data_IF_170349690514
#
_entry.id   IF_170349690514
#
_cell.length_a   1.000
_cell.length_b   1.000
_cell.length_c   1.000
_cell.angle_alpha   90.00
_cell.angle_beta   90.00
_cell.angle_gamma   90.00
#
_symmetry.space_group_name_H-M   'P 1'
#
loop_
_entity.id
_entity.type
_entity.pdbx_description
1 polymer ?
2 non-polymer ?
3 non-polymer ?
4 non-polymer ?
5 non-polymer ?
6 non-polymer ?
7 non-polymer ?
8 water ?
#
# COMPACT_ATOMS: atom_id res chain seq x y z
N UNK A 8 -8.87 25.01 18.66
CA UNK A 8 -7.92 23.87 18.38
C UNK A 8 -8.65 22.56 18.15
N UNK A 9 -8.42 21.94 16.98
CA UNK A 9 -9.23 20.80 16.62
C UNK A 9 -8.40 19.86 15.72
N UNK A 10 -8.11 18.68 16.24
CA UNK A 10 -7.27 17.68 15.54
C UNK A 10 -8.10 16.76 14.70
N UNK A 11 -7.60 16.45 13.49
CA UNK A 11 -8.22 15.49 12.63
C UNK A 11 -7.19 14.56 11.99
N UNK A 12 -7.69 13.43 11.51
CA UNK A 12 -6.82 12.50 10.77
C UNK A 12 -7.37 12.33 9.34
N UNK A 13 -6.48 12.43 8.36
CA UNK A 13 -6.92 12.23 6.96
C UNK A 13 -6.18 10.98 6.46
N UNK A 14 -6.91 9.92 6.23
CA UNK A 14 -6.34 8.67 5.66
C UNK A 14 -6.38 8.75 4.13
N UNK A 15 -5.26 8.48 3.49
CA UNK A 15 -5.15 8.63 2.03
C UNK A 15 -4.58 7.35 1.43
N UNK A 16 -5.41 6.66 0.69
CA UNK A 16 -4.92 5.47 0.00
C UNK A 16 -4.82 5.75 -1.51
N UNK A 17 -4.20 4.83 -2.26
CA UNK A 17 -4.24 4.95 -3.70
C UNK A 17 -5.72 5.00 -4.14
N UNK A 18 -6.47 4.06 -3.57
CA UNK A 18 -7.89 3.90 -3.82
C UNK A 18 -8.13 2.71 -4.76
N UNK A 19 -9.31 2.12 -4.60
CA UNK A 19 -9.79 1.02 -5.44
C UNK A 19 -11.28 1.30 -5.73
N UNK A 20 -11.77 0.90 -6.91
CA UNK A 20 -13.23 1.01 -7.19
C UNK A 20 -13.89 -0.34 -7.30
N UNK A 21 -13.15 -1.40 -6.97
CA UNK A 21 -13.74 -2.73 -6.97
C UNK A 21 -14.15 -3.16 -5.57
N UNK A 22 -15.41 -3.59 -5.49
CA UNK A 22 -16.14 -3.74 -4.23
C UNK A 22 -15.62 -4.91 -3.40
N UNK A 23 -15.11 -5.95 -4.07
CA UNK A 23 -14.41 -7.03 -3.39
C UNK A 23 -13.12 -6.54 -2.70
N UNK A 24 -12.50 -5.48 -3.21
CA UNK A 24 -11.25 -4.93 -2.64
C UNK A 24 -11.44 -3.88 -1.50
N UNK A 25 -12.45 -3.02 -1.67
CA UNK A 25 -12.75 -1.87 -0.76
C UNK A 25 -12.91 -2.16 0.76
N UNK A 26 -13.54 -3.31 1.14
CA UNK A 26 -13.70 -3.59 2.56
C UNK A 26 -12.38 -3.62 3.31
N UNK A 27 -11.27 -3.89 2.61
CA UNK A 27 -9.96 -3.83 3.26
C UNK A 27 -9.55 -2.41 3.73
N UNK A 28 -10.10 -1.38 3.07
CA UNK A 28 -9.91 0.02 3.53
C UNK A 28 -10.75 0.34 4.77
N UNK A 29 -12.02 -0.05 4.74
CA UNK A 29 -12.88 0.01 5.92
C UNK A 29 -12.24 -0.62 7.17
N UNK A 30 -11.55 -1.75 6.96
CA UNK A 30 -10.83 -2.42 8.02
C UNK A 30 -9.79 -1.47 8.60
N UNK A 31 -9.03 -0.81 7.71
CA UNK A 31 -8.04 0.14 8.15
C UNK A 31 -8.68 1.29 8.91
N UNK A 32 -9.81 1.80 8.42
CA UNK A 32 -10.56 2.83 9.14
C UNK A 32 -10.99 2.38 10.54
N UNK A 33 -11.46 1.13 10.69
CA UNK A 33 -11.76 0.60 12.04
C UNK A 33 -10.55 0.57 12.96
N UNK A 34 -9.41 0.10 12.42
CA UNK A 34 -8.16 0.09 13.21
C UNK A 34 -7.81 1.48 13.68
N UNK A 35 -7.97 2.48 12.81
CA UNK A 35 -7.55 3.83 13.21
C UNK A 35 -8.49 4.39 14.32
N UNK A 36 -9.79 4.21 14.10
CA UNK A 36 -10.84 4.62 15.05
C UNK A 36 -10.60 3.96 16.41
N UNK A 37 -10.28 2.66 16.41
CA UNK A 37 -9.97 1.92 17.65
C UNK A 37 -8.78 2.49 18.36
N UNK A 38 -7.73 2.88 17.62
CA UNK A 38 -6.54 3.44 18.25
C UNK A 38 -6.68 4.89 18.66
N UNK A 39 -7.60 5.64 18.06
CA UNK A 39 -7.68 7.10 18.36
C UNK A 39 -9.16 7.43 18.44
N UNK A 40 -9.85 6.89 19.46
CA UNK A 40 -11.31 6.97 19.46
C UNK A 40 -11.86 8.40 19.51
N UNK A 41 -11.08 9.38 19.93
CA UNK A 41 -11.64 10.72 20.04
C UNK A 41 -11.27 11.66 18.88
N UNK A 42 -10.60 11.14 17.86
CA UNK A 42 -10.12 12.02 16.79
C UNK A 42 -10.91 11.70 15.51
N UNK A 43 -11.58 12.71 14.92
CA UNK A 43 -12.31 12.50 13.67
C UNK A 43 -11.39 12.00 12.52
N UNK A 44 -11.93 11.11 11.69
CA UNK A 44 -11.16 10.46 10.63
C UNK A 44 -11.87 10.76 9.31
N UNK A 45 -11.13 11.25 8.33
CA UNK A 45 -11.66 11.54 7.01
C UNK A 45 -10.82 10.73 5.97
N UNK A 46 -11.34 10.61 4.74
CA UNK A 46 -10.62 9.81 3.71
C UNK A 46 -10.38 10.65 2.49
N UNK A 47 -9.26 10.41 1.78
CA UNK A 47 -9.09 10.94 0.42
C UNK A 47 -8.38 9.86 -0.40
N UNK A 48 -8.29 10.08 -1.71
CA UNK A 48 -7.75 9.05 -2.62
C UNK A 48 -6.81 9.69 -3.60
N UNK A 49 -5.61 9.12 -3.83
CA UNK A 49 -4.62 9.76 -4.70
C UNK A 49 -4.75 9.48 -6.20
N UNK A 50 -5.38 8.38 -6.61
CA UNK A 50 -5.44 8.16 -8.05
C UNK A 50 -6.61 8.91 -8.70
N UNK A 51 -6.33 9.82 -9.65
CA UNK A 51 -7.38 10.61 -10.31
C UNK A 51 -8.42 9.69 -11.00
N UNK A 52 -7.95 8.58 -11.60
CA UNK A 52 -8.87 7.67 -12.31
C UNK A 52 -9.77 6.92 -11.38
N UNK A 53 -9.28 6.57 -10.20
CA UNK A 53 -10.12 5.89 -9.25
C UNK A 53 -11.20 6.87 -8.69
N UNK A 54 -10.80 8.12 -8.44
CA UNK A 54 -11.83 9.13 -7.94
C UNK A 54 -12.92 9.29 -9.02
N UNK A 55 -12.51 9.34 -10.28
CA UNK A 55 -13.48 9.39 -11.40
C UNK A 55 -14.42 8.21 -11.41
N UNK A 56 -13.91 6.97 -11.23
CA UNK A 56 -14.80 5.80 -11.19
C UNK A 56 -15.74 5.80 -10.00
N UNK A 57 -15.23 6.23 -8.85
CA UNK A 57 -16.04 6.23 -7.63
C UNK A 57 -17.15 7.31 -7.77
N UNK A 58 -16.80 8.49 -8.25
CA UNK A 58 -17.83 9.52 -8.48
C UNK A 58 -18.90 9.00 -9.48
N UNK A 59 -18.44 8.30 -10.53
CA UNK A 59 -19.40 7.67 -11.46
C UNK A 59 -20.39 6.73 -10.77
N UNK A 60 -19.96 5.96 -9.77
CA UNK A 60 -20.88 5.10 -9.01
C UNK A 60 -21.70 5.86 -7.95
N UNK A 61 -21.63 7.20 -7.95
CA UNK A 61 -22.39 7.97 -6.95
C UNK A 61 -21.77 8.07 -5.55
N UNK A 62 -20.47 7.84 -5.46
CA UNK A 62 -19.76 7.77 -4.19
C UNK A 62 -18.83 9.00 -4.10
N UNK A 63 -18.87 9.73 -2.97
CA UNK A 63 -17.93 10.85 -2.74
C UNK A 63 -16.49 10.31 -2.66
N UNK A 64 -15.55 10.92 -3.36
CA UNK A 64 -14.17 10.39 -3.38
C UNK A 64 -13.21 11.58 -3.55
N UNK A 65 -13.02 12.35 -2.47
CA UNK A 65 -12.28 13.59 -2.59
C UNK A 65 -10.79 13.36 -2.88
N UNK A 66 -10.16 14.22 -3.66
CA UNK A 66 -8.71 14.29 -3.73
C UNK A 66 -8.16 14.80 -2.39
N UNK A 67 -6.84 14.63 -2.14
CA UNK A 67 -6.30 15.18 -0.88
C UNK A 67 -6.60 16.70 -0.78
N UNK A 68 -6.49 17.44 -1.89
CA UNK A 68 -6.79 18.92 -1.86
C UNK A 68 -8.28 19.21 -1.52
N UNK A 69 -9.20 18.45 -2.11
CA UNK A 69 -10.63 18.62 -1.81
C UNK A 69 -10.91 18.30 -0.33
N UNK A 70 -10.32 17.20 0.13
CA UNK A 70 -10.48 16.78 1.52
C UNK A 70 -9.96 17.83 2.51
N UNK A 71 -8.75 18.34 2.28
CA UNK A 71 -8.17 19.29 3.23
C UNK A 71 -8.95 20.63 3.15
N UNK A 72 -9.34 21.04 1.95
CA UNK A 72 -10.16 22.27 1.84
C UNK A 72 -11.47 22.14 2.63
N UNK A 73 -12.08 20.97 2.57
CA UNK A 73 -13.32 20.69 3.33
C UNK A 73 -13.06 20.64 4.83
N UNK A 74 -11.93 20.04 5.23
CA UNK A 74 -11.59 19.99 6.68
C UNK A 74 -11.31 21.40 7.25
N UNK A 75 -10.65 22.23 6.44
CA UNK A 75 -10.39 23.63 6.86
C UNK A 75 -11.74 24.33 7.04
N UNK A 76 -12.70 24.04 6.17
CA UNK A 76 -14.03 24.64 6.30
C UNK A 76 -14.81 24.14 7.55
N UNK A 77 -14.62 22.89 7.95
CA UNK A 77 -15.12 22.37 9.23
C UNK A 77 -14.44 22.94 10.48
N UNK A 78 -13.39 23.72 10.34
CA UNK A 78 -12.74 24.27 11.52
C UNK A 78 -11.62 23.39 12.11
N UNK A 79 -11.21 22.32 11.40
CA UNK A 79 -9.97 21.62 11.86
C UNK A 79 -8.79 22.59 11.81
N UNK A 80 -7.86 22.43 12.76
CA UNK A 80 -6.66 23.27 12.79
C UNK A 80 -5.40 22.43 12.63
N UNK A 81 -5.43 21.16 13.06
CA UNK A 81 -4.21 20.33 13.05
C UNK A 81 -4.58 18.99 12.46
N UNK A 82 -3.96 18.61 11.34
CA UNK A 82 -4.42 17.39 10.66
C UNK A 82 -3.19 16.51 10.41
N UNK A 83 -3.30 15.24 10.80
CA UNK A 83 -2.26 14.22 10.47
C UNK A 83 -2.79 13.45 9.24
N UNK A 84 -2.07 13.59 8.15
CA UNK A 84 -2.39 12.91 6.91
C UNK A 84 -1.59 11.56 6.89
N UNK A 85 -2.25 10.41 6.85
CA UNK A 85 -1.50 9.17 6.79
C UNK A 85 -1.60 8.54 5.42
N UNK A 86 -0.46 8.41 4.80
CA UNK A 86 -0.34 7.69 3.56
C UNK A 86 -0.50 6.15 3.79
N UNK A 87 -1.42 5.54 3.07
CA UNK A 87 -1.49 4.08 2.94
C UNK A 87 -0.80 3.58 1.65
N UNK A 88 0.21 4.32 1.16
CA UNK A 88 1.07 3.91 0.06
C UNK A 88 2.14 2.96 0.61
N UNK A 89 2.75 2.22 -0.30
CA UNK A 89 3.82 1.27 0.08
C UNK A 89 5.20 1.91 0.15
N UNK A 90 5.50 2.80 -0.82
CA UNK A 90 6.81 3.43 -0.95
C UNK A 90 6.66 4.94 -1.03
N UNK A 91 7.72 5.69 -0.71
CA UNK A 91 7.70 7.19 -0.80
C UNK A 91 7.98 7.64 -2.24
N UNK A 92 7.09 7.20 -3.13
CA UNK A 92 7.22 7.44 -4.56
C UNK A 92 6.50 8.71 -5.03
N UNK A 93 6.09 8.73 -6.29
CA UNK A 93 5.51 9.94 -6.89
C UNK A 93 4.23 10.34 -6.17
N UNK A 94 3.34 9.37 -5.89
CA UNK A 94 2.07 9.62 -5.20
C UNK A 94 2.32 10.15 -3.83
N UNK A 95 3.20 9.50 -3.08
CA UNK A 95 3.52 9.98 -1.75
C UNK A 95 4.11 11.43 -1.77
N UNK A 96 5.05 11.68 -2.68
CA UNK A 96 5.67 13.03 -2.74
C UNK A 96 4.62 14.10 -3.12
N UNK A 97 3.68 13.74 -4.02
CA UNK A 97 2.57 14.68 -4.41
C UNK A 97 1.72 14.99 -3.22
N UNK A 98 1.43 13.96 -2.44
CA UNK A 98 0.67 14.12 -1.22
C UNK A 98 1.34 15.02 -0.20
N UNK A 99 2.65 14.86 -0.02
CA UNK A 99 3.40 15.70 0.88
C UNK A 99 3.37 17.19 0.46
N UNK A 100 3.55 17.43 -0.82
CA UNK A 100 3.50 18.79 -1.33
C UNK A 100 2.10 19.43 -1.15
N UNK A 101 1.06 18.65 -1.44
CA UNK A 101 -0.32 19.13 -1.27
C UNK A 101 -0.63 19.42 0.17
N UNK A 102 -0.36 18.45 1.03
CA UNK A 102 -0.49 18.66 2.46
C UNK A 102 0.20 19.92 2.96
N UNK A 103 1.46 20.11 2.59
CA UNK A 103 2.18 21.25 3.10
C UNK A 103 1.74 22.60 2.50
N UNK A 104 1.17 22.54 1.29
CA UNK A 104 0.58 23.73 0.65
C UNK A 104 -0.59 24.29 1.47
N UNK A 105 -1.34 23.43 2.14
CA UNK A 105 -2.49 23.87 2.95
C UNK A 105 -2.09 24.46 4.29
N UNK A 106 -0.95 24.02 4.80
CA UNK A 106 -0.51 24.41 6.12
C UNK A 106 -0.17 25.91 6.15
N UNK A 107 -0.78 26.61 7.08
CA UNK A 107 -0.43 28.00 7.23
C UNK A 107 -1.19 28.98 6.36
N UNK A 108 -2.11 28.49 5.53
CA UNK A 108 -2.95 29.38 4.70
C UNK A 108 -3.85 30.27 5.59
N UNK A 109 -3.97 31.54 5.22
CA UNK A 109 -4.69 32.50 6.07
C UNK A 109 -6.10 31.98 6.41
N UNK A 110 -6.45 31.92 7.68
CA UNK A 110 -7.75 31.41 8.16
C UNK A 110 -7.98 29.91 7.95
N UNK A 111 -6.94 29.18 7.56
CA UNK A 111 -7.15 27.74 7.28
C UNK A 111 -6.43 26.88 8.30
N UNK A 112 -5.89 25.74 7.85
CA UNK A 112 -5.19 24.79 8.72
C UNK A 112 -3.92 25.39 9.34
N UNK A 113 -3.68 25.13 10.62
CA UNK A 113 -2.40 25.60 11.23
C UNK A 113 -1.21 24.67 10.88
N UNK A 114 -1.45 23.36 10.98
CA UNK A 114 -0.35 22.38 10.87
C UNK A 114 -0.88 21.14 10.19
N UNK A 115 -0.18 20.67 9.15
CA UNK A 115 -0.58 19.48 8.46
C UNK A 115 0.64 18.57 8.40
N UNK A 116 0.62 17.49 9.17
CA UNK A 116 1.75 16.50 9.14
C UNK A 116 1.44 15.33 8.21
N UNK A 117 2.46 14.55 7.79
CA UNK A 117 2.21 13.48 6.86
C UNK A 117 2.94 12.22 7.36
N UNK A 118 2.21 11.14 7.59
CA UNK A 118 2.77 9.87 8.01
C UNK A 118 3.47 9.18 6.87
N UNK A 119 4.58 8.51 7.18
CA UNK A 119 5.38 7.82 6.19
C UNK A 119 4.61 6.65 5.60
N UNK A 120 4.91 6.30 4.36
CA UNK A 120 4.31 5.14 3.75
C UNK A 120 4.92 3.86 4.36
N UNK A 121 4.50 2.69 3.89
CA UNK A 121 4.89 1.45 4.59
C UNK A 121 6.42 1.28 4.71
N UNK A 122 7.11 1.33 3.58
CA UNK A 122 8.55 1.17 3.53
C UNK A 122 9.20 2.54 3.70
N UNK A 123 9.25 2.99 4.95
CA UNK A 123 9.82 4.30 5.31
C UNK A 123 11.31 4.15 5.57
N UNK A 124 11.73 3.94 6.79
CA UNK A 124 13.15 3.80 7.03
C UNK A 124 13.65 2.35 6.70
N UNK A 125 14.97 2.11 6.74
CA UNK A 125 15.44 0.70 6.65
C UNK A 125 14.89 -0.11 7.85
N UNK A 126 14.69 0.53 9.01
CA UNK A 126 14.01 -0.15 10.12
C UNK A 126 12.57 -0.57 9.80
N UNK A 127 11.83 0.30 9.09
CA UNK A 127 10.51 -0.09 8.58
C UNK A 127 10.66 -1.26 7.61
N UNK A 128 11.62 -1.15 6.68
CA UNK A 128 11.77 -2.21 5.64
C UNK A 128 11.96 -3.58 6.31
N UNK A 129 12.79 -3.60 7.33
CA UNK A 129 12.99 -4.83 8.10
C UNK A 129 11.71 -5.29 8.79
N UNK A 130 10.94 -4.36 9.38
CA UNK A 130 9.67 -4.73 10.00
C UNK A 130 8.64 -5.20 8.96
N UNK A 131 8.63 -4.58 7.80
CA UNK A 131 7.73 -5.01 6.71
C UNK A 131 8.04 -6.45 6.27
N UNK A 132 9.33 -6.76 6.09
CA UNK A 132 9.73 -8.12 5.71
C UNK A 132 9.21 -9.12 6.75
N UNK A 133 9.40 -8.82 8.03
CA UNK A 133 8.89 -9.69 9.12
C UNK A 133 7.38 -9.82 9.10
N UNK A 134 6.69 -8.72 8.85
CA UNK A 134 5.21 -8.74 8.83
C UNK A 134 4.67 -9.52 7.64
N UNK A 135 5.33 -9.38 6.47
CA UNK A 135 4.92 -10.13 5.27
C UNK A 135 5.06 -11.62 5.54
N UNK A 136 6.16 -12.02 6.17
CA UNK A 136 6.34 -13.45 6.48
C UNK A 136 5.20 -13.92 7.40
N UNK A 137 4.85 -13.10 8.41
CA UNK A 137 3.78 -13.46 9.36
C UNK A 137 2.45 -13.53 8.67
N UNK A 138 2.33 -12.85 7.55
CA UNK A 138 1.08 -12.82 6.83
C UNK A 138 0.90 -13.96 5.80
N UNK A 139 1.91 -14.79 5.57
CA UNK A 139 1.84 -15.85 4.54
C UNK A 139 0.68 -16.84 4.83
N UNK A 140 0.03 -17.36 3.77
CA UNK A 140 -1.04 -18.34 4.00
C UNK A 140 -0.47 -19.59 4.69
N UNK A 141 -1.26 -20.16 5.63
CA UNK A 141 -0.83 -21.31 6.40
C UNK A 141 -0.55 -22.50 5.48
N UNK A 142 -1.19 -22.53 4.31
CA UNK A 142 -0.98 -23.69 3.41
C UNK A 142 0.33 -23.68 2.62
N UNK A 143 1.02 -22.54 2.57
CA UNK A 143 2.31 -22.45 1.87
C UNK A 143 3.32 -23.32 2.63
N UNK A 144 4.00 -24.21 1.92
CA UNK A 144 4.98 -25.11 2.57
C UNK A 144 6.36 -24.52 2.57
N UNK A 145 7.22 -24.91 3.54
CA UNK A 145 8.62 -24.48 3.50
C UNK A 145 9.27 -24.76 2.16
N UNK A 146 10.01 -23.81 1.64
CA UNK A 146 10.67 -23.99 0.34
C UNK A 146 9.81 -23.59 -0.86
N UNK A 147 8.49 -23.43 -0.70
CA UNK A 147 7.69 -22.97 -1.86
C UNK A 147 7.89 -21.45 -2.03
N UNK A 148 8.35 -21.01 -3.21
CA UNK A 148 8.59 -19.56 -3.28
C UNK A 148 7.29 -18.74 -3.17
N UNK A 149 7.45 -17.52 -2.70
CA UNK A 149 6.34 -16.55 -2.64
C UNK A 149 6.84 -15.29 -3.37
N UNK A 150 6.06 -14.80 -4.33
CA UNK A 150 6.44 -13.61 -5.06
C UNK A 150 5.51 -12.51 -4.57
N UNK A 151 6.08 -11.43 -4.07
CA UNK A 151 5.30 -10.25 -3.67
C UNK A 151 5.27 -9.28 -4.82
N UNK A 152 4.05 -8.87 -5.19
CA UNK A 152 3.89 -8.07 -6.40
C UNK A 152 3.72 -6.59 -6.01
N UNK A 153 4.71 -5.77 -6.36
CA UNK A 153 4.60 -4.33 -6.13
C UNK A 153 4.17 -3.61 -7.40
N UNK A 154 3.74 -2.33 -7.29
CA UNK A 154 3.37 -1.58 -8.52
C UNK A 154 4.66 -1.34 -9.34
N UNK A 155 5.68 -0.82 -8.70
CA UNK A 155 6.86 -0.39 -9.42
C UNK A 155 6.63 1.05 -9.92
N UNK A 156 7.72 1.76 -10.19
CA UNK A 156 7.59 3.19 -10.54
C UNK A 156 8.88 3.65 -11.21
N UNK A 157 8.77 4.66 -12.11
CA UNK A 157 9.99 5.30 -12.57
C UNK A 157 10.62 6.25 -11.51
N UNK A 158 9.90 6.58 -10.44
CA UNK A 158 10.43 7.47 -9.41
C UNK A 158 11.67 6.79 -8.75
N UNK A 159 12.63 7.59 -8.26
CA UNK A 159 13.76 7.05 -7.46
C UNK A 159 13.37 6.10 -6.31
N UNK A 160 12.21 6.28 -5.68
CA UNK A 160 11.81 5.38 -4.57
C UNK A 160 11.53 3.94 -5.03
N UNK A 161 11.51 3.68 -6.35
CA UNK A 161 11.45 2.27 -6.86
C UNK A 161 12.54 1.39 -6.15
N UNK A 162 13.61 2.04 -5.68
CA UNK A 162 14.75 1.36 -5.08
C UNK A 162 14.28 0.67 -3.78
N UNK A 163 13.10 1.07 -3.25
CA UNK A 163 12.56 0.35 -2.08
C UNK A 163 12.26 -1.15 -2.35
N UNK A 164 11.95 -1.49 -3.60
CA UNK A 164 11.57 -2.89 -3.88
C UNK A 164 12.82 -3.80 -3.84
N UNK A 165 13.90 -3.47 -4.57
CA UNK A 165 15.11 -4.30 -4.30
C UNK A 165 15.62 -4.18 -2.85
N UNK A 166 15.49 -3.01 -2.20
CA UNK A 166 15.84 -2.91 -0.77
C UNK A 166 15.03 -3.93 0.05
N UNK A 167 13.73 -4.00 -0.18
CA UNK A 167 12.89 -4.95 0.54
C UNK A 167 13.34 -6.40 0.21
N UNK A 168 13.69 -6.66 -1.04
CA UNK A 168 14.18 -8.00 -1.43
C UNK A 168 15.38 -8.40 -0.53
N UNK A 169 16.30 -7.45 -0.30
CA UNK A 169 17.42 -7.70 0.60
C UNK A 169 16.93 -8.18 1.98
N UNK A 170 15.96 -7.48 2.60
CA UNK A 170 15.49 -7.87 3.92
C UNK A 170 14.71 -9.18 3.91
N UNK A 171 13.90 -9.42 2.89
CA UNK A 171 13.17 -10.69 2.79
C UNK A 171 14.13 -11.89 2.70
N UNK A 172 15.20 -11.74 1.94
CA UNK A 172 16.15 -12.86 1.80
C UNK A 172 16.91 -13.18 3.10
N UNK A 173 17.08 -12.17 3.97
CA UNK A 173 17.62 -12.41 5.33
C UNK A 173 16.73 -13.34 6.12
N UNK A 174 15.46 -13.40 5.78
CA UNK A 174 14.52 -14.29 6.45
C UNK A 174 14.29 -15.64 5.77
N UNK A 175 14.27 -15.68 4.46
CA UNK A 175 13.94 -16.91 3.73
C UNK A 175 14.42 -16.66 2.30
N UNK A 176 15.30 -17.52 1.76
CA UNK A 176 15.84 -17.28 0.44
C UNK A 176 14.81 -17.46 -0.68
N UNK A 177 13.63 -18.00 -0.38
CA UNK A 177 12.66 -18.27 -1.42
C UNK A 177 11.54 -17.21 -1.46
N UNK A 178 11.73 -16.10 -0.75
CA UNK A 178 10.78 -14.98 -0.83
C UNK A 178 11.35 -14.00 -1.88
N UNK A 179 10.50 -13.62 -2.83
CA UNK A 179 10.93 -12.80 -3.97
C UNK A 179 10.04 -11.56 -4.14
N UNK A 180 10.61 -10.50 -4.71
CA UNK A 180 9.85 -9.27 -4.94
C UNK A 180 9.86 -9.06 -6.45
N UNK A 181 8.70 -8.86 -7.02
CA UNK A 181 8.63 -8.43 -8.40
C UNK A 181 7.68 -7.24 -8.53
N UNK A 182 7.80 -6.51 -9.62
CA UNK A 182 6.92 -5.35 -9.84
C UNK A 182 6.39 -5.38 -11.31
N UNK A 183 5.23 -4.76 -11.49
CA UNK A 183 4.59 -4.59 -12.80
C UNK A 183 5.37 -3.58 -13.66
N UNK A 184 5.77 -2.44 -13.10
CA UNK A 184 6.38 -1.38 -13.91
C UNK A 184 7.81 -1.00 -13.58
N UNK A 185 8.44 -1.68 -12.62
CA UNK A 185 9.79 -1.23 -12.23
C UNK A 185 10.75 -2.40 -12.10
N UNK A 186 11.60 -2.33 -11.08
CA UNK A 186 12.64 -3.37 -10.84
C UNK A 186 12.49 -3.85 -9.39
N UNK A 187 12.65 -5.18 -9.12
CA UNK A 187 12.90 -6.24 -10.11
C UNK A 187 11.68 -6.46 -11.01
N UNK A 188 11.91 -6.87 -12.25
CA UNK A 188 10.81 -7.10 -13.18
C UNK A 188 10.24 -8.52 -12.97
N UNK A 189 9.08 -8.81 -13.56
CA UNK A 189 8.60 -10.20 -13.59
C UNK A 189 9.55 -11.16 -14.33
N UNK A 190 10.19 -10.69 -15.40
CA UNK A 190 11.24 -11.53 -16.02
C UNK A 190 12.37 -11.90 -15.04
N UNK A 191 12.79 -10.93 -14.23
CA UNK A 191 13.80 -11.18 -13.18
C UNK A 191 13.27 -12.24 -12.21
N UNK A 192 12.02 -12.13 -11.82
CA UNK A 192 11.40 -13.10 -10.90
C UNK A 192 11.40 -14.50 -11.55
N UNK A 193 11.02 -14.59 -12.82
CA UNK A 193 11.00 -15.95 -13.46
C UNK A 193 12.39 -16.54 -13.50
N UNK A 194 13.41 -15.69 -13.71
CA UNK A 194 14.80 -16.18 -13.67
C UNK A 194 15.16 -16.72 -12.28
N UNK A 195 14.75 -16.00 -11.22
CA UNK A 195 14.88 -16.54 -9.82
C UNK A 195 14.17 -17.88 -9.64
N UNK A 196 12.95 -18.00 -10.16
CA UNK A 196 12.17 -19.24 -10.00
C UNK A 196 12.83 -20.38 -10.78
N UNK A 197 13.33 -20.10 -11.99
CA UNK A 197 13.98 -21.12 -12.83
C UNK A 197 15.17 -21.73 -12.11
N UNK A 198 15.99 -20.91 -11.46
CA UNK A 198 17.15 -21.48 -10.75
C UNK A 198 16.73 -22.30 -9.55
N UNK A 199 15.60 -21.96 -8.94
CA UNK A 199 15.10 -22.74 -7.83
C UNK A 199 14.33 -24.00 -8.28
N UNK A 200 14.02 -24.13 -9.58
CA UNK A 200 13.20 -25.25 -10.17
C UNK A 200 11.92 -25.43 -9.38
N UNK A 201 11.31 -24.31 -8.98
CA UNK A 201 10.15 -24.39 -8.10
C UNK A 201 8.95 -24.93 -8.85
N UNK A 202 8.23 -25.87 -8.22
CA UNK A 202 7.01 -26.37 -8.87
C UNK A 202 5.68 -25.72 -8.43
N UNK A 203 5.65 -25.12 -7.24
CA UNK A 203 4.45 -24.40 -6.78
C UNK A 203 4.94 -23.04 -6.25
N UNK A 204 4.26 -21.97 -6.67
CA UNK A 204 4.70 -20.63 -6.36
C UNK A 204 3.46 -19.82 -5.93
N UNK A 205 3.55 -19.17 -4.77
CA UNK A 205 2.48 -18.29 -4.23
C UNK A 205 2.72 -16.85 -4.71
N UNK A 206 1.63 -16.10 -4.95
CA UNK A 206 1.71 -14.72 -5.44
C UNK A 206 0.82 -13.88 -4.50
N UNK A 207 1.42 -12.84 -3.92
CA UNK A 207 0.74 -11.99 -2.96
C UNK A 207 0.96 -10.54 -3.30
N UNK A 208 -0.11 -9.73 -3.25
CA UNK A 208 0.05 -8.29 -3.54
C UNK A 208 0.81 -7.62 -2.40
N UNK A 209 1.73 -6.74 -2.75
CA UNK A 209 2.45 -5.96 -1.75
C UNK A 209 1.62 -4.68 -1.34
N UNK A 210 0.71 -4.29 -2.20
CA UNK A 210 0.00 -3.04 -1.98
C UNK A 210 -1.15 -3.21 -0.99
N UNK A 211 -1.60 -2.08 -0.45
CA UNK A 211 -2.59 -2.10 0.65
C UNK A 211 -3.84 -2.88 0.25
N UNK A 212 -4.32 -2.63 -0.97
CA UNK A 212 -5.56 -3.24 -1.46
C UNK A 212 -5.28 -4.03 -2.73
N UNK A 213 -5.88 -5.22 -2.86
CA UNK A 213 -5.75 -5.97 -4.10
C UNK A 213 -6.72 -5.37 -5.15
N UNK A 214 -6.26 -4.34 -5.87
CA UNK A 214 -7.07 -3.71 -6.91
C UNK A 214 -6.96 -4.42 -8.27
N UNK A 215 -6.84 -3.62 -9.32
CA UNK A 215 -6.74 -4.11 -10.70
C UNK A 215 -5.37 -4.78 -11.01
N UNK A 216 -4.28 -4.31 -10.42
CA UNK A 216 -3.01 -5.00 -10.65
C UNK A 216 -3.08 -6.43 -10.08
N UNK A 217 -3.62 -6.57 -8.88
CA UNK A 217 -3.60 -7.88 -8.24
C UNK A 217 -4.51 -8.82 -9.03
N UNK A 218 -5.62 -8.27 -9.50
CA UNK A 218 -6.62 -9.12 -10.01
C UNK A 218 -6.37 -9.42 -11.48
N UNK A 219 -5.81 -8.47 -12.20
CA UNK A 219 -5.59 -8.71 -13.60
C UNK A 219 -4.16 -8.98 -13.93
N UNK A 220 -3.24 -8.09 -13.57
CA UNK A 220 -1.83 -8.29 -13.96
C UNK A 220 -1.23 -9.53 -13.26
N UNK A 221 -1.66 -9.78 -12.02
CA UNK A 221 -1.05 -10.87 -11.22
C UNK A 221 -1.78 -12.18 -11.51
N UNK A 222 -3.11 -12.11 -11.58
CA UNK A 222 -3.91 -13.31 -11.55
C UNK A 222 -5.00 -13.39 -12.61
N UNK A 223 -4.96 -12.51 -13.60
CA UNK A 223 -6.00 -12.55 -14.66
C UNK A 223 -5.97 -13.78 -15.56
N UNK A 224 -7.07 -14.01 -16.28
CA UNK A 224 -7.14 -15.15 -17.21
C UNK A 224 -6.34 -14.89 -18.46
N UNK A 225 -6.04 -13.64 -18.75
CA UNK A 225 -5.27 -13.29 -19.95
C UNK A 225 -3.84 -13.87 -19.95
N UNK A 226 -3.31 -14.10 -21.14
CA UNK A 226 -2.00 -14.71 -21.35
C UNK A 226 -0.89 -13.99 -20.63
N UNK A 227 -0.99 -12.66 -20.57
CA UNK A 227 0.05 -11.83 -19.98
C UNK A 227 0.07 -11.81 -18.45
N UNK A 228 -0.91 -12.39 -17.77
CA UNK A 228 -0.91 -12.32 -16.31
C UNK A 228 0.24 -13.13 -15.72
N UNK A 229 0.67 -12.81 -14.49
CA UNK A 229 1.70 -13.62 -13.85
C UNK A 229 1.29 -15.09 -13.72
N UNK A 230 0.05 -15.35 -13.31
CA UNK A 230 -0.39 -16.76 -13.10
C UNK A 230 -0.42 -17.51 -14.45
N UNK A 231 -0.89 -16.84 -15.52
CA UNK A 231 -0.84 -17.43 -16.87
C UNK A 231 0.57 -17.72 -17.35
N UNK A 232 1.50 -16.79 -17.19
CA UNK A 232 2.89 -17.04 -17.55
C UNK A 232 3.53 -18.19 -16.78
N UNK A 233 3.22 -18.29 -15.48
CA UNK A 233 3.73 -19.38 -14.68
C UNK A 233 3.16 -20.76 -15.12
N UNK A 234 1.84 -20.80 -15.38
CA UNK A 234 1.20 -22.03 -15.86
C UNK A 234 1.84 -22.53 -17.18
N UNK A 235 2.22 -21.59 -18.08
CA UNK A 235 2.90 -21.96 -19.32
C UNK A 235 4.26 -22.62 -19.10
N UNK A 236 4.92 -22.25 -18.00
CA UNK A 236 6.22 -22.80 -17.53
C UNK A 236 6.00 -24.08 -16.70
N UNK A 237 4.77 -24.57 -16.58
CA UNK A 237 4.54 -25.80 -15.80
C UNK A 237 4.53 -25.60 -14.29
N UNK A 238 4.35 -24.36 -13.83
CA UNK A 238 4.35 -24.09 -12.38
C UNK A 238 2.93 -23.97 -11.89
N UNK A 239 2.61 -24.59 -10.76
CA UNK A 239 1.29 -24.38 -10.14
C UNK A 239 1.35 -23.02 -9.42
N UNK A 240 0.63 -22.02 -9.94
CA UNK A 240 0.61 -20.69 -9.31
C UNK A 240 -0.53 -20.62 -8.29
N UNK A 241 -0.25 -20.03 -7.14
CA UNK A 241 -1.27 -19.92 -6.11
C UNK A 241 -1.43 -18.43 -5.76
N UNK A 242 -2.35 -17.71 -6.43
CA UNK A 242 -2.51 -16.27 -6.17
C UNK A 242 -3.33 -16.04 -4.93
N UNK A 243 -2.93 -15.04 -4.16
CA UNK A 243 -3.64 -14.72 -2.92
C UNK A 243 -4.19 -13.32 -3.15
N UNK A 244 -5.50 -13.19 -3.21
CA UNK A 244 -6.09 -11.90 -3.60
C UNK A 244 -6.53 -11.08 -2.39
N UNK A 245 -5.60 -10.77 -1.51
CA UNK A 245 -5.87 -9.90 -0.36
C UNK A 245 -4.68 -8.95 -0.32
N UNK A 246 -4.91 -7.64 -0.11
CA UNK A 246 -3.79 -6.73 0.01
C UNK A 246 -3.17 -6.76 1.40
N UNK A 247 -2.10 -5.99 1.61
CA UNK A 247 -1.37 -6.07 2.86
C UNK A 247 -2.16 -5.37 3.96
N UNK A 248 -3.13 -4.53 3.61
CA UNK A 248 -3.94 -3.86 4.68
C UNK A 248 -4.74 -4.85 5.50
N UNK A 249 -5.03 -6.02 4.93
CA UNK A 249 -5.69 -7.12 5.66
C UNK A 249 -4.89 -7.69 6.81
N UNK A 250 -3.56 -7.66 6.73
CA UNK A 250 -2.75 -8.23 7.77
C UNK A 250 -2.64 -7.29 9.00
N UNK A 251 -2.92 -7.80 10.19
CA UNK A 251 -2.65 -7.00 11.40
C UNK A 251 -1.19 -6.62 11.52
N UNK A 252 -0.27 -7.53 11.18
CA UNK A 252 1.14 -7.21 11.39
C UNK A 252 1.60 -6.09 10.45
N UNK A 253 1.16 -6.14 9.20
CA UNK A 253 1.53 -5.09 8.24
C UNK A 253 0.84 -3.79 8.61
N UNK A 254 -0.43 -3.87 8.94
CA UNK A 254 -1.18 -2.67 9.32
C UNK A 254 -0.63 -1.96 10.51
N UNK A 255 -0.04 -2.68 11.47
CA UNK A 255 0.60 -2.02 12.64
C UNK A 255 1.67 -1.00 12.26
N UNK A 256 2.33 -1.22 11.11
CA UNK A 256 3.39 -0.33 10.67
C UNK A 256 2.80 1.02 10.23
N UNK A 257 1.74 0.99 9.40
CA UNK A 257 1.04 2.25 9.05
C UNK A 257 0.53 2.94 10.30
N UNK A 258 0.02 2.15 11.27
CA UNK A 258 -0.47 2.76 12.56
C UNK A 258 0.58 3.47 13.36
N UNK A 259 1.78 2.89 13.43
CA UNK A 259 2.90 3.53 14.11
C UNK A 259 3.28 4.81 13.37
N UNK A 260 3.28 4.77 12.04
CA UNK A 260 3.59 5.97 11.26
C UNK A 260 2.56 7.10 11.52
N UNK A 261 1.30 6.73 11.69
CA UNK A 261 0.24 7.71 12.05
C UNK A 261 0.48 8.25 13.45
N UNK A 262 0.85 7.39 14.40
CA UNK A 262 1.19 7.87 15.73
C UNK A 262 2.31 8.88 15.62
N UNK A 263 3.33 8.60 14.78
CA UNK A 263 4.43 9.57 14.65
C UNK A 263 3.94 10.92 14.05
N UNK A 264 3.04 10.84 13.07
CA UNK A 264 2.52 12.08 12.42
C UNK A 264 1.68 12.89 13.41
N UNK A 265 0.85 12.22 14.21
CA UNK A 265 0.09 12.90 15.28
C UNK A 265 1.01 13.58 16.29
N UNK A 266 2.11 12.91 16.69
CA UNK A 266 3.06 13.55 17.62
C UNK A 266 3.69 14.78 16.99
N UNK A 267 3.91 14.80 15.67
CA UNK A 267 4.49 15.99 14.99
C UNK A 267 3.59 17.24 14.93
N UNK A 268 2.31 17.07 15.25
CA UNK A 268 1.35 18.21 15.28
C UNK A 268 1.57 19.13 16.48
N UNK A 269 2.11 18.57 17.57
CA UNK A 269 2.50 19.36 18.75
C UNK A 269 3.88 19.92 18.50
#
# INVERSE_FOLDING_TARGET
GHGAPKAQKTGILLVAFGTSVEEARPALDKMGDRVRAAHPDIPVRWAYTAKMIRAKLRAEGIAAPSPAEALAGMAEEGFTHVAVQSLHTIPGEEFHGLLETAHAFQGLPKGLTRVSVGLPLIGTTADAEAVAEALVASLPADRKPGEPVVFMGHGTPHPADICYPGLQYYLWRLDPDLLVGTVEGSPSFDNVMAELDVRKAKRVWLMPLMAVAGDHARNDMAGDEDDSWTSQLARRGIEAKPVLHGTAESDAVAAIWLRHLDDALARLN
#
